data_IF_081354317841
#
_entry.id   IF_081354317841
#
_cell.length_a   1.000
_cell.length_b   1.000
_cell.length_c   1.000
_cell.angle_alpha   90.00
_cell.angle_beta   90.00
_cell.angle_gamma   90.00
#
_symmetry.space_group_name_H-M   'P 1'
#
loop_
_entity.id
_entity.type
_entity.pdbx_description
1 polymer ?
#
# COMPACT_ATOMS: atom_id res chain seq x y z
N UNK A 1 13.04 -21.54 6.52
CA UNK A 1 12.42 -20.87 7.83
C UNK A 1 13.30 -19.83 8.02
N UNK A 2 13.01 -18.67 7.20
CA UNK A 2 14.19 -17.25 7.70
C UNK A 2 13.20 -16.00 8.25
N UNK A 3 13.17 -16.25 10.19
CA UNK A 3 13.02 -15.90 11.12
C UNK A 3 13.45 -14.74 11.70
N UNK A 4 14.07 -13.79 10.71
CA UNK A 4 15.01 -12.70 10.62
C UNK A 4 13.73 -11.60 11.01
N UNK A 5 13.97 -11.44 12.41
CA UNK A 5 13.57 -10.14 13.09
C UNK A 5 13.06 -9.34 12.20
N UNK A 6 11.93 -8.56 12.10
CA UNK A 6 11.93 -7.16 11.27
C UNK A 6 12.30 -5.95 12.12
N UNK A 7 12.88 -5.00 11.92
CA UNK A 7 13.01 -3.53 13.18
C UNK A 7 12.03 -3.19 13.83
N UNK A 8 12.42 -3.15 15.23
CA UNK A 8 11.70 -2.45 16.20
C UNK A 8 10.13 -1.66 15.60
N UNK A 9 11.30 -0.33 14.87
CA UNK A 9 10.40 0.93 14.01
C UNK A 9 9.58 -0.06 12.67
N UNK A 10 9.80 -0.86 12.39
CA UNK A 10 8.69 -2.18 11.16
C UNK A 10 7.64 -2.53 12.04
N UNK A 11 7.86 -3.16 13.26
CA UNK A 11 6.98 -3.82 13.82
C UNK A 11 5.99 -2.59 14.74
N UNK A 12 6.22 -1.45 15.05
CA UNK A 12 5.60 -0.53 15.58
C UNK A 12 4.58 -0.23 14.66
N UNK A 13 4.89 0.44 12.96
CA UNK A 13 4.53 0.59 12.19
C UNK A 13 3.59 -0.07 11.55
N UNK A 14 3.53 -1.54 11.94
CA UNK A 14 2.53 -2.71 11.18
C UNK A 14 1.57 -2.47 12.75
N UNK A 15 2.13 -2.75 13.97
CA UNK A 15 0.76 -2.87 15.29
C UNK A 15 0.23 -1.54 15.35
N UNK A 16 0.92 -0.64 15.34
CA UNK A 16 0.77 0.25 16.07
C UNK A 16 -0.18 1.82 15.39
N UNK A 17 0.73 2.37 14.15
CA UNK A 17 0.48 3.22 13.11
C UNK A 17 -0.70 2.75 12.20
N UNK A 18 -1.04 1.26 11.96
CA UNK A 18 -1.97 1.45 10.55
C UNK A 18 -3.50 0.69 11.67
N UNK A 19 -3.27 0.93 12.82
CA UNK A 19 -4.29 1.10 13.97
C UNK A 19 -4.70 2.11 14.64
N UNK A 20 -3.94 3.57 14.28
CA UNK A 20 -3.82 4.70 14.84
C UNK A 20 -4.99 5.98 14.02
N UNK A 21 -5.38 6.69 14.91
CA UNK A 21 -6.37 7.59 13.67
C UNK A 21 -5.77 8.00 13.23
N UNK A 22 -4.37 8.89 13.03
CA UNK A 22 -3.89 9.41 12.56
C UNK A 22 -3.38 8.20 10.54
N UNK A 23 -4.04 7.27 10.45
CA UNK A 23 -3.86 6.23 9.38
C UNK A 23 -5.34 5.95 9.11
N UNK A 24 -6.35 6.31 9.96
CA UNK A 24 -7.74 6.54 9.85
C UNK A 24 -7.91 7.71 8.83
N UNK A 25 -7.56 8.91 9.69
CA UNK A 25 -7.72 10.16 9.19
C UNK A 25 -7.21 10.41 7.57
N UNK A 26 -6.10 10.09 7.26
CA UNK A 26 -5.02 10.03 6.09
C UNK A 26 -5.85 9.30 5.14
N UNK A 27 -6.07 8.12 5.55
CA UNK A 27 -7.39 7.44 4.36
C UNK A 27 -8.31 7.84 3.89
N UNK A 28 -9.09 8.61 4.87
CA UNK A 28 -10.53 9.30 4.53
C UNK A 28 -9.87 10.83 3.81
N UNK A 29 -8.53 11.40 4.46
CA UNK A 29 -8.10 12.69 3.47
C UNK A 29 -8.06 12.36 2.00
N UNK A 30 -7.32 11.40 1.83
CA UNK A 30 -7.26 10.11 0.15
C UNK A 30 -8.25 10.08 -0.53
N UNK A 31 -9.50 9.23 -0.27
CA UNK A 31 -10.71 8.92 -0.81
C UNK A 31 -10.91 10.52 -1.09
N UNK A 32 -11.47 11.76 0.22
CA UNK A 32 -11.95 12.59 -0.23
C UNK A 32 -11.51 13.49 -1.40
N UNK A 33 -10.00 13.46 -1.66
CA UNK A 33 -9.78 14.45 -2.42
C UNK A 33 -9.27 13.58 -3.60
N UNK A 34 -9.57 11.91 -4.39
CA UNK A 34 -9.71 11.39 -5.38
C UNK A 34 -10.90 11.97 -5.65
N UNK A 35 -12.20 11.93 -4.96
CA UNK A 35 -13.81 12.37 -5.53
C UNK A 35 -13.60 13.99 -5.44
N UNK A 36 -12.88 14.49 -4.88
CA UNK A 36 -13.25 16.23 -4.86
C UNK A 36 -12.04 16.21 -6.32
N UNK A 37 -11.45 15.59 -7.17
CA UNK A 37 -10.82 15.74 -8.44
C UNK A 37 -11.19 15.14 -9.24
N UNK A 38 -12.67 14.52 -9.30
CA UNK A 38 -13.39 13.77 -9.99
C UNK A 38 -12.60 12.67 -10.52
N UNK A 39 -11.77 11.92 -10.38
CA UNK A 39 -11.02 10.62 -10.20
C UNK A 39 -11.51 9.32 -10.23
N UNK A 40 -11.61 8.31 -10.79
CA UNK A 40 -12.51 7.13 -10.60
C UNK A 40 -11.82 6.16 -9.24
N UNK A 41 -12.47 6.01 -8.45
CA UNK A 41 -12.26 4.86 -7.57
C UNK A 41 -12.25 3.61 -8.13
N UNK A 42 -10.33 3.00 -8.65
CA UNK A 42 -10.22 2.07 -9.25
C UNK A 42 -9.17 1.06 -8.64
N UNK A 43 -8.98 -0.41 -8.10
CA UNK A 43 -7.89 -0.64 -8.04
C UNK A 43 -6.41 -0.72 -9.03
N UNK A 44 -5.43 0.16 -8.36
CA UNK A 44 -4.32 0.28 -9.14
C UNK A 44 -3.75 -1.48 -10.37
N UNK A 45 -4.55 -2.44 -9.04
CA UNK A 45 -3.65 -3.93 -10.19
C UNK A 45 -4.45 -4.41 -10.91
N UNK A 46 -5.93 -4.69 -10.41
CA UNK A 46 -6.88 -5.13 -11.18
C UNK A 46 -7.45 -4.60 -12.56
N UNK A 47 -7.73 -2.78 -12.30
CA UNK A 47 -8.26 -1.55 -12.44
C UNK A 47 -9.83 -1.64 -12.93
N UNK A 48 -10.17 -2.93 -12.04
CA UNK A 48 -11.72 -2.81 -11.79
C UNK A 48 -12.08 -1.73 -10.41
N UNK A 49 -12.75 -0.92 -11.10
CA UNK A 49 -13.96 0.27 -10.44
C UNK A 49 -14.58 -0.52 -8.92
N UNK A 50 -14.50 0.54 -7.84
CA UNK A 50 -14.88 0.02 -6.81
C UNK A 50 -14.86 1.22 -5.60
N UNK A 51 -16.50 0.74 -4.66
CA UNK A 51 -16.17 1.78 -3.46
C UNK A 51 -15.05 1.60 -3.18
N UNK A 52 -15.27 3.05 -1.62
CA UNK A 52 -14.19 3.62 -0.98
C UNK A 52 -13.91 2.25 -0.20
N UNK A 53 -14.92 1.86 0.61
CA UNK A 53 -15.30 0.62 1.36
C UNK A 53 -14.65 -0.56 1.09
N UNK A 54 -14.38 -0.76 -0.59
CA UNK A 54 -14.02 -2.35 -0.76
C UNK A 54 -12.57 -2.16 -1.09
N UNK A 55 -11.69 -0.65 -0.83
CA UNK A 55 -10.50 -0.41 -1.09
C UNK A 55 -9.64 0.11 -0.02
N UNK A 56 -8.65 -0.42 0.28
CA UNK A 56 -7.43 -0.13 1.32
C UNK A 56 -6.17 0.37 0.32
N UNK A 57 -5.35 1.61 0.90
CA UNK A 57 -4.44 2.01 0.86
C UNK A 57 -3.21 1.46 0.76
N UNK A 58 -2.32 1.25 -0.37
CA UNK A 58 -0.91 0.66 -0.64
C UNK A 58 0.28 1.93 -0.03
N UNK A 59 1.25 1.36 0.72
CA UNK A 59 2.33 2.40 0.03
C UNK A 59 2.60 2.34 -0.36
N UNK A 60 3.63 3.19 -1.41
CA UNK A 60 4.76 2.90 -1.58
C UNK A 60 6.17 3.41 -1.41
N UNK A 61 5.33 3.92 -0.35
CA UNK A 61 7.30 4.80 0.34
C UNK A 61 6.37 4.84 2.07
N UNK A 62 7.19 4.46 2.63
CA UNK A 62 6.82 4.87 4.48
C UNK A 62 7.63 6.15 5.02
N UNK A 63 8.26 6.67 3.86
CA UNK A 63 9.35 7.92 4.82
C UNK A 63 8.32 8.44 5.19
N UNK A 64 7.33 9.04 5.40
CA UNK A 64 6.22 9.78 5.50
C UNK A 64 5.72 9.87 6.70
N UNK A 65 5.87 8.48 7.22
CA UNK A 65 5.17 8.16 8.58
C UNK A 65 6.57 8.20 10.11
N UNK A 66 5.80 9.33 10.95
CA UNK A 66 6.51 9.47 11.78
C UNK A 66 5.91 9.78 13.67
N UNK A 67 6.82 9.04 14.35
CA UNK A 67 6.19 9.54 15.50
C UNK A 67 6.68 10.50 16.35
N UNK A 68 6.28 11.69 16.73
CA UNK A 68 6.46 12.54 17.14
C UNK A 68 5.41 12.87 18.39
N UNK A 69 6.30 13.60 19.29
CA UNK A 69 5.44 13.97 20.43
C UNK A 69 4.37 12.81 21.38
N UNK A 70 4.73 11.54 20.69
CA UNK A 70 3.81 10.68 21.82
C UNK A 70 2.61 10.47 20.63
N UNK A 71 2.70 10.57 19.02
CA UNK A 71 1.87 10.45 18.66
C UNK A 71 2.13 10.44 16.84
N UNK A 72 1.05 9.62 16.50
CA UNK A 72 1.28 8.95 15.34
C UNK A 72 1.23 10.14 13.98
N UNK A 73 1.90 10.24 13.06
CA UNK A 73 1.92 11.71 12.30
C UNK A 73 1.86 10.94 10.55
N UNK A 74 0.98 11.09 9.61
CA UNK A 74 0.91 10.74 8.67
C UNK A 74 1.43 11.77 7.16
N UNK A 75 2.37 11.75 7.34
CA UNK A 75 3.20 12.94 6.06
C UNK A 75 3.23 12.55 5.02
N UNK A 76 2.86 11.36 4.30
CA UNK A 76 2.37 10.63 3.35
C UNK A 76 2.42 11.61 1.98
N UNK A 77 2.82 11.69 1.03
CA UNK A 77 2.85 12.62 -0.14
C UNK A 77 0.97 11.56 -0.82
N UNK A 78 0.44 12.32 -1.48
CA UNK A 78 -0.88 11.50 -2.10
C UNK A 78 -0.63 10.63 -3.05
N UNK A 79 0.66 10.48 -3.52
CA UNK A 79 1.02 9.94 -4.59
C UNK A 79 1.95 8.99 -4.07
N UNK A 80 2.31 8.87 -3.14
CA UNK A 80 2.92 7.44 -2.48
C UNK A 80 1.46 6.63 -1.66
N UNK A 81 0.63 7.00 -1.51
CA UNK A 81 -0.39 6.07 -1.19
C UNK A 81 -1.44 5.64 -3.09
N UNK A 82 -1.85 4.28 -2.87
CA UNK A 82 -2.37 3.96 -3.96
C UNK A 82 -3.57 2.74 -3.56
N UNK A 83 -4.68 2.94 -4.29
CA UNK A 83 -6.02 2.54 -3.52
C UNK A 83 -5.76 0.88 -4.65
N UNK A 84 -6.31 0.01 -3.54
CA UNK A 84 -6.29 -1.39 -4.08
C UNK A 84 -7.43 -2.57 -3.55
N UNK A 85 -7.82 -3.57 -3.94
CA UNK A 85 -8.45 -4.22 -3.35
C UNK A 85 -7.96 -5.11 -2.40
N UNK A 86 -8.74 -5.59 -1.18
CA UNK A 86 -7.43 -6.62 -0.27
C UNK A 86 -7.08 -7.67 -1.01
N UNK A 87 -7.69 -8.57 -1.80
CA UNK A 87 -7.05 -9.22 -2.28
C UNK A 87 -6.00 -9.10 -3.35
N UNK A 88 -5.92 -8.32 -4.05
CA UNK A 88 -4.95 -7.61 -4.87
C UNK A 88 -3.97 -7.01 -4.16
N UNK A 89 -3.95 -6.14 -3.30
CA UNK A 89 -3.48 -5.75 -2.08
C UNK A 89 -2.07 -6.80 -1.53
N UNK A 90 -3.11 -8.49 -0.71
CA UNK A 90 -2.22 -9.44 -0.38
C UNK A 90 -0.93 -10.17 -1.14
N UNK A 91 -1.60 -10.41 -2.54
CA UNK A 91 -1.09 -10.90 -3.53
C UNK A 91 0.14 -9.77 -3.74
N UNK A 92 0.24 -8.48 -3.77
CA UNK A 92 1.24 -7.33 -3.76
C UNK A 92 2.24 -7.63 -3.12
N UNK A 93 1.66 -8.09 -1.88
CA UNK A 93 2.54 -8.33 -0.37
C UNK A 93 3.52 -9.57 -0.62
N UNK A 94 2.96 -10.63 -0.95
CA UNK A 94 2.94 -11.98 -1.63
C UNK A 94 4.34 -11.99 -2.32
N UNK A 95 3.90 -11.09 -3.71
CA UNK A 95 4.80 -11.08 -4.44
C UNK A 95 6.65 -10.34 -3.91
N UNK A 96 6.38 -9.35 -2.97
CA UNK A 96 7.13 -8.26 -2.83
C UNK A 96 8.08 -9.42 -1.45
N UNK A 97 7.60 -10.68 -0.65
CA UNK A 97 8.15 -11.24 0.13
C UNK A 97 8.72 -12.52 -0.54
N UNK A 98 8.41 -12.72 -1.72
CA UNK A 98 9.41 -13.85 -2.56
C UNK A 98 10.36 -13.49 -3.39
N UNK A 99 10.35 -12.33 -3.45
CA UNK A 99 11.58 -11.57 -4.60
C UNK A 99 12.43 -11.09 -3.39
N UNK A 100 13.99 -11.42 -3.44
CA UNK A 100 14.88 -10.96 -2.66
C UNK A 100 15.38 -10.05 -2.78
N UNK A 101 15.29 -9.60 -4.09
CA UNK A 101 16.08 -8.61 -5.01
C UNK A 101 15.02 -7.07 -5.21
N UNK A 102 14.04 -7.41 -5.04
CA UNK A 102 13.08 -6.48 -5.13
C UNK A 102 12.82 -6.31 -3.10
N UNK A 103 13.21 -7.41 -2.02
CA UNK A 103 12.88 -6.74 -0.92
C UNK A 103 14.14 -5.88 -0.25
N UNK A 104 15.61 -6.38 -0.96
CA UNK A 104 16.56 -6.45 0.05
C UNK A 104 17.48 -5.22 -0.96
N UNK A 105 17.39 -5.04 -2.23
CA UNK A 105 18.42 -4.08 -3.15
C UNK A 105 17.98 -3.17 -3.73
N UNK A 106 16.83 -2.57 -3.38
CA UNK A 106 15.96 -1.50 -4.53
C UNK A 106 15.07 -0.98 -3.23
N UNK A 107 14.84 0.34 -3.57
CA UNK A 107 14.31 1.43 -2.33
C UNK A 107 12.84 0.63 -2.29
N UNK A 108 11.87 0.82 -1.50
CA UNK A 108 10.41 0.68 -1.12
C UNK A 108 9.57 0.72 -2.35
N UNK A 109 9.76 2.33 -2.79
CA UNK A 109 9.15 2.60 -3.91
C UNK A 109 9.34 2.00 -5.30
N UNK A 110 10.69 1.56 -5.40
CA UNK A 110 11.44 1.14 -6.70
C UNK A 110 10.50 -0.59 -7.19
N UNK A 111 10.65 -0.88 -5.71
CA UNK A 111 9.87 -2.25 -5.01
C UNK A 111 8.70 -2.50 -5.27
N UNK A 112 7.88 -1.38 -5.03
CA UNK A 112 6.36 -1.13 -5.12
C UNK A 112 5.87 -1.61 -6.52
N UNK A 113 6.41 -0.46 -7.29
CA UNK A 113 6.41 -0.42 -8.83
C UNK A 113 6.99 -1.44 -9.82
N UNK A 114 7.40 -1.98 -9.05
CA UNK A 114 8.41 -3.42 -9.90
C UNK A 114 7.19 -4.30 -9.64
N UNK A 115 6.29 -4.50 -8.36
CA UNK A 115 6.02 -5.69 -8.06
C UNK A 115 4.75 -5.16 -8.31
N UNK A 116 4.21 -4.68 -8.42
CA UNK A 116 2.84 -3.65 -8.99
C UNK A 116 2.53 -4.19 -10.32
N UNK A 117 3.82 -3.73 -11.43
CA UNK A 117 4.01 -3.83 -12.91
C UNK A 117 3.35 -5.47 -13.13
N UNK A 118 4.03 -6.55 -12.48
CA UNK A 118 4.49 -7.77 -12.62
C UNK A 118 2.82 -8.51 -11.99
N UNK A 119 1.80 -8.03 -11.07
CA UNK A 119 0.62 -8.30 -10.55
C UNK A 119 0.16 -7.73 -11.46
N UNK A 120 0.16 -6.77 -12.23
CA UNK A 120 -0.92 -6.43 -13.30
C UNK A 120 -0.51 -7.27 -14.31
N UNK A 121 0.90 -7.04 -14.77
CA UNK A 121 0.74 -8.77 -16.24
C UNK A 121 0.28 -10.22 -15.67
N UNK A 122 -0.11 -10.60 -14.61
CA UNK A 122 -0.16 -11.49 -14.51
C UNK A 122 -2.10 -11.40 -14.00
N UNK A 123 -2.78 -10.38 -13.56
CA UNK A 123 -3.78 -10.46 -13.36
C UNK A 123 -4.63 -10.36 -14.73
N UNK A 124 -3.82 -9.74 -15.80
CA UNK A 124 -4.32 -9.66 -17.51
C UNK A 124 -4.34 -10.61 -18.37
N UNK A 125 -3.68 -11.63 -17.82
CA UNK A 125 -3.12 -12.53 -18.42
C UNK A 125 -4.29 -13.77 -17.79
N UNK A 126 -4.57 -13.68 -16.48
CA UNK A 126 -5.82 -14.78 -16.05
C UNK A 126 -7.02 -14.19 -16.30
N UNK A 127 -7.58 -13.48 -16.83
CA UNK A 127 -9.12 -13.14 -17.31
C UNK A 127 -9.70 -12.49 -15.64
N UNK A 128 -8.81 -11.79 -15.16
CA UNK A 128 -9.21 -11.09 -13.75
C UNK A 128 -10.49 -11.92 -12.79
N UNK A 129 -10.23 -11.24 -11.35
CA UNK A 129 -10.94 -11.85 -10.88
C UNK A 129 -12.35 -11.22 -11.42
N UNK A 130 -13.42 -12.22 -11.37
CA UNK A 130 -14.76 -12.07 -11.78
C UNK A 130 -15.61 -11.49 -10.66
#
# INVERSE_FOLDING_TARGET
MSNRRKSASWNSYRSQFLRSPAWFARRDRWFRKQQRLGRPLACVACAQPAPKERLELHHLDYGGVRFVDGAWRAFERHDDLVPMHPYCHDLLHRLMDRDLVLSRHRTRRTASALALQRLRLKLSASGGPR
#
